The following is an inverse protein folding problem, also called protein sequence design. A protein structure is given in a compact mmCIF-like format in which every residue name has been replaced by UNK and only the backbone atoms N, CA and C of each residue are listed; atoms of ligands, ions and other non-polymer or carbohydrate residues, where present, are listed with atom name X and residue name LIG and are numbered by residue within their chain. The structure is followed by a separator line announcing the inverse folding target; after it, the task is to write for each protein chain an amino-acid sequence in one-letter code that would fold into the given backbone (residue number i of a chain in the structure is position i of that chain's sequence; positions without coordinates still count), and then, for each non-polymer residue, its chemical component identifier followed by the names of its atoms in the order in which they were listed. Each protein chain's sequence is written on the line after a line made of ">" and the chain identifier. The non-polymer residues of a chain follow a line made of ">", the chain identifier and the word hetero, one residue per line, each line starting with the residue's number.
data_IF_757474219613
#
_entry.id   IF_757474219613
#
_cell.length_a   1.000
_cell.length_b   1.000
_cell.length_c   1.000
_cell.angle_alpha   90.00
_cell.angle_beta   90.00
_cell.angle_gamma   90.00
#
_symmetry.space_group_name_H-M   'P 1'
#
loop_
_entity.id
_entity.type
_entity.pdbx_description
1 polymer ?
#
# COMPACT_ATOMS: atom_id res chain seq x y z
N UNK A 1 28.07 -19.89 -48.56
CA UNK A 1 26.46 -19.44 -49.29
C UNK A 1 25.39 -20.45 -48.29
N UNK A 2 24.77 -20.33 -47.90
CA UNK A 2 23.76 -19.34 -48.11
C UNK A 2 22.61 -19.09 -47.50
N UNK A 3 22.72 -17.82 -46.61
CA UNK A 3 21.33 -17.48 -45.63
C UNK A 3 20.30 -17.66 -46.39
N UNK A 4 19.24 -17.59 -45.57
CA UNK A 4 17.60 -17.64 -45.29
C UNK A 4 17.11 -17.16 -44.59
N UNK A 5 17.06 -15.78 -44.25
CA UNK A 5 15.96 -14.82 -43.38
C UNK A 5 15.00 -15.32 -43.27
N UNK A 6 14.22 -15.58 -42.14
CA UNK A 6 12.50 -15.52 -41.88
C UNK A 6 12.15 -14.50 -40.91
N UNK A 7 12.43 -13.82 -42.25
CA UNK A 7 11.23 -12.03 -41.40
C UNK A 7 9.79 -12.31 -41.11
N UNK A 8 9.07 -12.24 -39.96
CA UNK A 8 8.01 -12.31 -39.72
C UNK A 8 7.98 -10.93 -39.27
N UNK A 9 7.10 -10.25 -39.97
CA UNK A 9 6.54 -9.02 -40.65
C UNK A 9 6.25 -8.05 -39.44
N UNK A 10 6.46 -7.24 -38.92
CA UNK A 10 6.11 -5.73 -37.93
C UNK A 10 4.97 -5.33 -38.90
N UNK A 11 3.68 -5.28 -38.54
CA UNK A 11 2.80 -4.47 -38.77
C UNK A 11 2.97 -3.20 -38.05
N UNK A 12 3.52 -1.75 -39.15
CA UNK A 12 3.34 -0.67 -38.79
C UNK A 12 1.76 -0.26 -37.50
N UNK A 13 1.92 0.33 -36.70
CA UNK A 13 0.95 0.97 -36.03
C UNK A 13 1.75 2.52 -36.04
N UNK A 14 1.24 3.40 -37.09
CA UNK A 14 1.52 5.38 -37.28
C UNK A 14 -0.30 5.01 -36.81
N UNK A 15 -0.22 5.45 -35.52
CA UNK A 15 -1.33 6.72 -34.98
C UNK A 15 -0.47 7.25 -33.56
N UNK A 16 -0.07 8.47 -34.23
CA UNK A 16 -0.17 9.56 -32.92
C UNK A 16 -1.06 9.38 -32.03
N UNK A 17 -1.12 9.21 -30.65
CA UNK A 17 -1.63 9.62 -29.46
C UNK A 17 -0.75 9.47 -28.18
N UNK A 18 -0.72 10.74 -27.63
CA UNK A 18 -0.01 11.15 -26.52
C UNK A 18 0.14 9.89 -25.55
N UNK A 19 1.11 9.22 -24.98
CA UNK A 19 0.76 8.61 -23.83
C UNK A 19 0.14 9.14 -22.44
N UNK A 20 -1.50 9.01 -22.49
CA UNK A 20 -1.90 9.12 -21.48
C UNK A 20 -0.67 7.95 -20.03
N UNK A 21 -0.36 8.57 -19.09
CA UNK A 21 0.47 8.26 -18.07
C UNK A 21 -0.59 7.15 -17.13
N UNK A 22 -1.22 6.12 -17.79
CA UNK A 22 -1.53 5.06 -16.55
C UNK A 22 -0.19 4.32 -16.28
N UNK A 23 -0.31 4.31 -14.87
CA UNK A 23 0.68 3.59 -13.80
C UNK A 23 0.32 2.21 -13.84
N UNK A 24 0.58 1.86 -14.09
CA UNK A 24 0.50 0.27 -14.92
C UNK A 24 1.98 -0.45 -14.30
N UNK A 25 1.96 -0.50 -12.91
CA UNK A 25 3.12 -1.45 -12.29
C UNK A 25 3.17 -3.07 -12.60
N UNK A 26 3.68 -3.06 -13.98
CA UNK A 26 3.80 -4.26 -14.95
C UNK A 26 5.55 -4.72 -14.38
N UNK A 27 5.16 -5.99 -13.55
CA UNK A 27 6.43 -6.65 -13.10
C UNK A 27 7.16 -7.25 -14.03
N UNK A 28 7.93 -7.19 -15.13
CA UNK A 28 8.64 -8.37 -16.01
C UNK A 28 9.82 -8.14 -15.44
N UNK A 29 10.21 -9.75 -15.74
CA UNK A 29 11.34 -10.23 -15.60
C UNK A 29 12.15 -10.43 -16.79
N UNK A 30 13.38 -9.78 -17.30
CA UNK A 30 13.72 -9.24 -18.66
C UNK A 30 15.55 -10.16 -18.50
N UNK A 31 15.69 -11.18 -17.36
CA UNK A 31 16.89 -11.51 -17.67
C UNK A 31 17.09 -12.84 -17.08
N UNK A 32 17.68 -13.50 -17.43
CA UNK A 32 17.71 -14.99 -17.10
C UNK A 32 16.58 -16.37 -16.60
N UNK A 33 17.30 -17.03 -15.64
CA UNK A 33 16.27 -18.48 -15.50
C UNK A 33 15.17 -18.21 -14.52
N UNK A 34 13.56 -17.74 -14.96
CA UNK A 34 12.75 -17.48 -13.55
C UNK A 34 13.19 -17.61 -12.23
N UNK A 35 13.72 -16.88 -11.36
CA UNK A 35 13.48 -17.30 -9.93
C UNK A 35 12.35 -16.61 -9.51
N UNK A 36 11.86 -17.47 -8.38
CA UNK A 36 10.17 -17.48 -7.97
C UNK A 36 10.68 -16.48 -6.76
N UNK A 37 12.02 -17.17 -6.05
CA UNK A 37 12.17 -16.22 -4.49
C UNK A 37 12.85 -14.83 -4.75
N UNK A 38 13.47 -14.89 -6.07
CA UNK A 38 13.54 -13.10 -5.88
C UNK A 38 12.12 -12.13 -6.39
N UNK A 39 11.13 -13.22 -6.96
CA UNK A 39 9.72 -12.47 -7.66
C UNK A 39 9.05 -11.87 -6.46
N UNK A 40 9.05 -13.42 -5.29
CA UNK A 40 8.38 -13.10 -4.21
C UNK A 40 8.74 -11.88 -3.73
N UNK A 41 10.19 -11.76 -2.95
CA UNK A 41 10.60 -10.76 -2.60
C UNK A 41 10.94 -9.53 -2.76
N UNK A 42 10.86 -9.26 -4.18
CA UNK A 42 10.55 -7.86 -5.02
C UNK A 42 8.60 -7.32 -4.87
N UNK A 43 8.38 -8.46 -4.40
CA UNK A 43 6.44 -8.37 -4.36
C UNK A 43 6.45 -8.03 -3.15
N UNK A 44 7.37 -8.93 -2.01
CA UNK A 44 6.80 -8.41 -0.81
C UNK A 44 7.53 -6.31 -0.24
N UNK A 45 8.22 -6.73 -0.95
CA UNK A 45 9.17 -5.18 -0.47
C UNK A 45 7.97 -3.79 -1.83
N UNK A 46 7.44 -4.44 -2.41
CA UNK A 46 6.94 -3.21 -3.44
C UNK A 46 5.30 -3.07 -2.56
N UNK A 47 4.77 -4.71 -1.78
CA UNK A 47 3.60 -4.11 -0.92
C UNK A 47 3.99 -3.38 0.31
N UNK A 48 4.75 -3.82 0.77
CA UNK A 48 5.28 -3.05 2.46
C UNK A 48 5.62 -1.46 1.71
N UNK A 49 6.14 -1.19 0.61
CA UNK A 49 6.55 0.03 0.43
C UNK A 49 4.61 1.32 0.03
N UNK A 50 4.14 0.65 -0.21
CA UNK A 50 1.93 0.85 -0.18
C UNK A 50 1.93 1.21 1.14
N UNK A 51 2.51 0.51 2.25
CA UNK A 51 2.02 1.11 3.57
C UNK A 51 2.71 1.96 4.60
N UNK A 52 2.19 2.98 4.58
CA UNK A 52 2.99 3.74 6.01
C UNK A 52 2.51 4.13 7.05
N UNK A 53 3.14 4.69 7.94
CA UNK A 53 2.52 5.09 9.43
C UNK A 53 1.91 6.46 9.30
N UNK A 54 0.92 6.99 10.13
CA UNK A 54 0.57 8.73 10.20
C UNK A 54 0.43 8.48 12.14
N UNK A 55 0.74 9.91 12.89
CA UNK A 55 0.32 9.82 14.40
C UNK A 55 -1.56 10.23 13.57
N UNK A 56 -2.15 9.70 14.96
CA UNK A 56 -3.24 10.28 15.02
C UNK A 56 -3.42 11.74 15.88
N UNK A 57 -2.68 11.81 16.59
CA UNK A 57 -2.51 13.08 17.36
C UNK A 57 -1.04 13.72 17.67
N UNK A 58 -0.46 14.80 18.42
CA UNK A 58 0.72 14.95 19.07
C UNK A 58 1.07 14.32 20.56
N UNK A 59 1.69 13.45 20.34
CA UNK A 59 1.69 12.43 21.58
C UNK A 59 2.58 13.96 22.46
N UNK A 60 1.77 14.30 23.68
CA UNK A 60 2.09 15.72 25.13
C UNK A 60 2.65 14.89 25.83
N UNK A 61 3.07 13.65 26.14
CA UNK A 61 4.49 13.15 27.01
C UNK A 61 3.94 13.62 28.41
N UNK A 62 3.07 13.88 29.18
CA UNK A 62 2.79 14.42 30.70
C UNK A 62 2.83 13.58 31.68
N UNK A 63 3.22 11.98 31.03
CA UNK A 63 3.24 10.73 32.10
C UNK A 63 4.24 9.98 31.25
N UNK A 64 5.73 9.58 31.74
CA UNK A 64 5.84 8.28 30.63
C UNK A 64 6.12 7.30 31.36
N UNK A 65 5.79 6.23 30.64
CA UNK A 65 5.43 5.69 29.42
C UNK A 65 4.19 6.33 29.25
N UNK A 66 4.20 7.23 27.88
CA UNK A 66 2.89 7.51 26.83
C UNK A 66 2.20 6.19 25.89
N UNK A 67 1.16 6.58 25.50
CA UNK A 67 0.63 5.67 24.80
C UNK A 67 0.21 6.24 23.72
N UNK A 68 0.61 6.46 22.57
CA UNK A 68 0.17 6.65 21.53
C UNK A 68 -0.50 5.77 19.70
N UNK A 69 -1.20 6.21 19.62
CA UNK A 69 -2.33 5.84 18.45
C UNK A 69 -1.86 6.27 17.07
N UNK A 70 -1.30 5.14 16.43
CA UNK A 70 -0.30 5.51 15.29
C UNK A 70 -1.66 4.58 14.70
N UNK A 71 -2.01 5.25 12.99
CA UNK A 71 -2.80 4.76 12.08
C UNK A 71 -1.67 4.15 10.88
N UNK A 72 -2.02 3.11 10.26
CA UNK A 72 -1.38 2.55 9.27
C UNK A 72 -2.09 2.56 7.86
N UNK A 73 -1.44 3.15 7.22
CA UNK A 73 -2.56 3.71 6.22
C UNK A 73 -1.79 3.23 4.96
N UNK A 74 -2.52 3.25 3.85
CA UNK A 74 -1.91 3.02 2.66
C UNK A 74 -2.03 4.14 1.36
N UNK A 75 -1.40 3.81 0.56
CA UNK A 75 -1.26 4.99 -0.54
C UNK A 75 -2.45 4.84 -1.71
N UNK A 76 -2.37 3.59 -1.91
CA UNK A 76 -3.29 3.05 -2.88
C UNK A 76 -4.95 3.69 -2.41
N UNK A 77 -5.77 4.50 -3.24
CA UNK A 77 -6.97 5.05 -3.46
C UNK A 77 -8.05 4.15 -2.87
N UNK A 78 -9.06 4.70 -2.24
CA UNK A 78 -10.36 3.83 -2.36
C UNK A 78 -10.84 3.29 -3.59
N UNK A 79 -10.52 2.20 -4.15
CA UNK A 79 -11.20 1.61 -5.25
C UNK A 79 -11.30 -0.20 -5.19
N UNK A 80 -11.66 -0.27 -6.44
CA UNK A 80 -11.82 -2.48 -6.86
C UNK A 80 -10.19 -2.81 -6.07
N UNK A 81 -9.31 -1.69 -7.14
CA UNK A 81 -7.89 -2.56 -6.84
C UNK A 81 -7.42 -2.68 -4.94
N UNK A 82 -7.72 -1.29 -3.97
CA UNK A 82 -7.65 -1.79 -2.83
C UNK A 82 -8.48 -2.83 -2.21
N UNK A 83 -9.55 -2.98 -2.79
CA UNK A 83 -10.02 -3.81 -1.90
C UNK A 83 -9.65 -5.19 -1.99
N UNK A 84 -9.28 -5.33 -3.65
CA UNK A 84 -8.72 -6.60 -3.78
C UNK A 84 -7.45 -7.16 -3.49
N UNK A 85 -6.87 -6.02 -2.95
CA UNK A 85 -5.09 -6.02 -2.51
C UNK A 85 -5.82 -6.65 -1.15
N UNK A 86 -6.34 -5.85 -0.38
CA UNK A 86 -6.70 -6.09 1.36
C UNK A 86 -7.72 -7.52 1.28
N UNK A 87 -8.25 -7.69 0.48
CA UNK A 87 -8.76 -9.47 0.52
C UNK A 87 -7.89 -10.64 0.49
N UNK A 88 -6.92 -10.18 -1.01
CA UNK A 88 -5.86 -10.92 -1.04
C UNK A 88 -4.59 -11.02 0.38
N UNK A 89 -4.58 -9.96 1.13
CA UNK A 89 -3.93 -10.36 2.63
C UNK A 89 -4.56 -10.15 3.97
N UNK A 90 -6.07 -10.40 3.16
CA UNK A 90 -6.99 -11.13 4.93
C UNK A 90 -6.95 -12.21 4.42
N UNK A 91 -7.02 -12.48 3.28
CA UNK A 91 -6.98 -14.22 3.24
C UNK A 91 -5.54 -15.38 3.22
N UNK A 92 -4.86 -14.58 3.53
CA UNK A 92 -3.18 -14.73 3.56
C UNK A 92 -2.96 -14.77 5.07
N UNK A 93 -3.65 -14.21 5.94
CA UNK A 93 -3.47 -13.65 7.14
C UNK A 93 -2.14 -12.81 7.46
N UNK A 94 -2.04 -11.79 6.37
CA UNK A 94 -0.39 -11.11 6.73
C UNK A 94 -0.41 -10.61 8.04
N UNK A 95 0.45 -10.47 9.08
CA UNK A 95 0.96 -9.79 10.24
C UNK A 95 1.54 -8.47 10.04
N UNK A 96 1.54 -7.84 11.13
CA UNK A 96 2.48 -6.86 11.25
C UNK A 96 2.53 -7.14 12.35
N UNK A 97 4.27 -6.44 12.96
CA UNK A 97 4.69 -6.44 14.04
C UNK A 97 5.11 -4.81 14.20
N UNK A 98 4.98 -4.44 15.16
CA UNK A 98 5.04 -2.71 15.53
C UNK A 98 5.31 -3.00 17.24
N UNK A 99 6.54 -1.58 17.16
CA UNK A 99 7.48 -1.57 18.36
C UNK A 99 7.63 -0.39 18.33
N UNK A 100 7.61 0.18 19.90
CA UNK A 100 8.24 1.61 20.29
C UNK A 100 9.27 1.28 20.70
N UNK A 101 8.89 2.11 22.07
CA UNK A 101 10.30 1.62 23.46
C UNK A 101 9.75 0.32 24.06
N UNK A 102 8.37 -0.17 23.92
CA UNK A 102 8.42 -1.73 24.12
C UNK A 102 9.29 -2.95 24.12
N UNK A 103 9.71 -3.68 25.41
CA UNK A 103 11.04 -4.92 25.37
C UNK A 103 10.31 -5.65 24.20
N UNK A 104 9.32 -5.69 24.07
CA UNK A 104 8.87 -7.36 22.98
C UNK A 104 8.00 -6.46 21.85
N UNK A 105 7.86 -6.42 20.22
CA UNK A 105 7.26 -6.06 19.74
C UNK A 105 6.07 -6.29 19.32
N UNK A 106 4.83 -6.03 19.52
CA UNK A 106 3.27 -6.66 19.39
C UNK A 106 3.10 -6.83 18.12
N UNK A 107 2.46 -7.81 18.10
CA UNK A 107 1.97 -8.70 16.63
C UNK A 107 0.35 -8.25 16.75
N UNK A 108 -0.01 -8.08 15.83
CA UNK A 108 -1.81 -8.17 15.01
C UNK A 108 -1.60 -8.62 13.93
N UNK A 109 -3.18 -8.53 13.05
CA UNK A 109 -3.52 -8.97 11.79
C UNK A 109 -3.33 -7.49 10.98
N UNK A 110 -2.97 -7.84 9.78
CA UNK A 110 -2.45 -6.24 8.99
C UNK A 110 -4.17 -5.61 8.84
N UNK A 111 -4.73 -6.83 8.19
CA UNK A 111 -6.75 -6.77 7.61
C UNK A 111 -7.24 -7.29 8.33
N UNK A 112 -8.02 -6.92 9.07
CA UNK A 112 -8.95 -7.44 9.87
C UNK A 112 -10.62 -7.24 9.49
N UNK A 113 -11.77 -8.15 9.70
CA UNK A 113 -13.10 -7.74 9.32
C UNK A 113 -13.38 -6.24 8.93
N UNK A 114 -13.29 -5.47 9.83
CA UNK A 114 -13.25 -4.37 10.21
C UNK A 114 -12.38 -2.97 8.84
N UNK A 115 -11.69 -3.79 8.92
CA UNK A 115 -10.87 -2.91 7.39
C UNK A 115 -11.20 -3.27 5.89
N UNK A 116 -11.81 -4.87 5.90
CA UNK A 116 -12.55 -5.43 4.61
C UNK A 116 -13.82 -4.27 4.61
N UNK A 117 -14.59 -4.57 5.62
CA UNK A 117 -15.60 -3.99 5.32
C UNK A 117 -15.62 -2.09 5.34
N UNK A 118 -14.85 -1.34 5.63
CA UNK A 118 -14.55 -0.13 5.11
C UNK A 118 -14.03 -0.04 4.10
N UNK A 119 -13.32 -0.61 4.00
CA UNK A 119 -12.97 -0.84 2.27
C UNK A 119 -14.16 -1.06 1.22
N UNK A 120 -14.76 -1.98 1.51
CA UNK A 120 -16.21 -2.12 0.94
C UNK A 120 -16.73 -0.98 0.97
N UNK A 121 -16.95 -0.32 1.92
CA UNK A 121 -17.90 1.03 1.57
C UNK A 121 -17.15 1.90 1.29
N UNK A 122 -15.55 1.87 0.12
CA UNK A 122 -14.54 2.73 -0.35
C UNK A 122 -14.14 3.85 0.57
N UNK A 123 -13.69 3.65 1.53
CA UNK A 123 -13.08 4.25 2.31
C UNK A 123 -11.70 3.96 2.46
N UNK A 124 -10.79 4.72 2.77
CA UNK A 124 -9.58 4.20 2.74
C UNK A 124 -8.68 3.62 3.80
N UNK A 125 -8.28 2.30 3.56
CA UNK A 125 -7.43 1.65 4.23
C UNK A 125 -6.36 2.39 5.50
N UNK A 126 -7.35 1.94 6.64
CA UNK A 126 -6.65 2.20 7.80
C UNK A 126 -6.61 1.27 9.18
N UNK A 127 -6.06 1.34 9.81
CA UNK A 127 -5.04 0.45 11.07
C UNK A 127 -4.99 0.85 11.86
N UNK A 128 -5.61 1.49 12.80
CA UNK A 128 -5.05 1.75 14.52
C UNK A 128 -4.30 0.93 15.08
N UNK A 129 -3.69 1.57 15.40
CA UNK A 129 -2.39 0.24 16.73
C UNK A 129 -1.86 0.97 17.94
N UNK A 130 -1.55 1.13 19.01
CA UNK A 130 -1.17 1.46 20.17
C UNK A 130 0.62 1.10 20.22
N UNK A 131 1.12 1.93 20.84
CA UNK A 131 2.31 1.87 21.24
C UNK A 131 2.91 2.77 22.56
N UNK A 132 3.66 1.94 23.23
CA UNK A 132 4.74 2.75 24.20
C UNK A 132 5.62 3.70 23.73
N UNK A 133 5.40 5.06 24.35
CA UNK A 133 6.76 6.03 24.15
C UNK A 133 7.26 6.42 25.14
N UNK A 134 8.35 6.88 25.29
CA UNK A 134 8.91 7.03 26.28
C UNK A 134 9.49 8.96 26.40
N UNK A 135 9.85 9.28 24.87
CA UNK A 135 9.99 10.54 24.55
C UNK A 135 9.38 10.97 22.82
N UNK A 136 9.57 12.05 22.41
CA UNK A 136 9.82 12.10 20.52
C UNK A 136 10.59 11.71 20.11
N UNK A 137 11.65 11.54 21.11
CA UNK A 137 12.72 10.57 20.11
C UNK A 137 12.62 9.27 20.03
N UNK A 138 11.27 8.34 20.33
CA UNK A 138 11.01 7.11 20.61
C UNK A 138 11.02 6.92 18.65
N UNK A 139 11.55 6.29 18.69
CA UNK A 139 11.45 5.56 16.92
C UNK A 139 10.44 4.26 16.71
N UNK A 140 9.28 4.34 16.04
CA UNK A 140 8.71 3.64 16.05
C UNK A 140 8.97 2.78 14.93
N UNK A 141 9.15 0.88 15.11
CA UNK A 141 9.39 0.48 14.28
C UNK A 141 8.26 -0.74 13.38
N UNK A 142 7.27 -0.38 12.10
CA UNK A 142 6.98 -1.27 11.87
C UNK A 142 7.21 -2.10 10.72
N UNK A 143 6.85 -3.88 10.83
CA UNK A 143 6.97 -4.54 9.89
C UNK A 143 5.98 -5.38 9.75
N UNK A 144 6.05 -6.04 8.02
CA UNK A 144 4.70 -6.52 7.56
C UNK A 144 5.56 -8.07 7.43
N UNK A 145 4.97 -9.36 7.50
CA UNK A 145 4.97 -10.61 6.99
C UNK A 145 5.01 -10.38 4.97
N UNK A 146 6.37 -10.80 4.91
CA UNK A 146 6.49 -11.00 3.15
C UNK A 146 6.19 -12.64 2.56
N UNK A 147 5.59 -12.10 1.55
CA UNK A 147 5.09 -13.66 0.87
C UNK A 147 6.44 -14.46 0.68
N UNK A 148 7.60 -14.06 1.04
CA UNK A 148 9.03 -14.77 0.87
C UNK A 148 9.08 -15.28 2.22
N UNK A 149 8.61 -15.08 3.15
CA UNK A 149 8.56 -15.66 4.65
C UNK A 149 9.67 -14.76 5.16
N UNK A 150 9.86 -13.66 4.82
CA UNK A 150 10.94 -12.92 5.74
C UNK A 150 9.96 -11.21 5.92
N UNK A 151 10.18 -10.80 7.47
CA UNK A 151 9.36 -9.46 7.67
C UNK A 151 10.11 -8.18 6.55
N UNK A 152 9.42 -7.40 6.19
CA UNK A 152 9.40 -6.29 5.62
C UNK A 152 9.05 -5.00 6.33
N UNK A 153 10.14 -4.46 6.29
CA UNK A 153 9.74 -2.62 6.77
C UNK A 153 8.78 -1.94 5.67
N UNK A 154 7.65 -1.45 6.45
CA UNK A 154 6.77 -0.85 5.80
C UNK A 154 7.50 0.64 5.51
N UNK A 155 6.97 1.50 4.78
CA UNK A 155 7.67 2.29 3.80
C UNK A 155 8.15 4.08 5.24
N UNK A 156 9.41 3.86 5.13
CA UNK A 156 10.25 4.79 6.33
C UNK A 156 10.36 4.52 7.83
N UNK A 157 10.16 3.35 7.91
CA UNK A 157 10.17 2.58 9.14
C UNK A 157 12.03 2.36 9.50
N UNK A 158 12.18 2.49 10.27
CA UNK A 158 11.69 2.86 11.65
C UNK A 158 11.59 4.50 11.34
N UNK A 159 10.98 5.56 11.81
CA UNK A 159 10.43 6.27 11.97
C UNK A 159 10.00 7.23 13.44
N UNK A 160 10.99 8.24 13.17
CA UNK A 160 11.04 9.25 14.98
C UNK A 160 9.81 9.61 14.89
N UNK A 161 9.15 9.70 16.16
CA UNK A 161 8.00 10.53 16.53
C UNK A 161 8.01 12.03 15.96
N UNK A 162 8.79 12.57 16.91
CA UNK A 162 9.49 13.69 16.29
C UNK A 162 9.83 14.60 14.94
N UNK A 163 10.07 13.35 13.85
CA UNK A 163 10.19 13.64 12.83
C UNK A 163 8.87 13.29 12.18
N UNK A 164 7.92 12.33 12.38
CA UNK A 164 6.80 12.52 12.19
C UNK A 164 5.47 13.25 12.32
N UNK A 165 5.66 13.99 13.31
CA UNK A 165 5.06 15.30 13.98
C UNK A 165 5.62 16.03 12.93
N UNK A 166 6.47 16.61 12.84
CA UNK A 166 7.20 17.45 11.64
C UNK A 166 6.63 16.97 9.93
N UNK A 167 6.79 16.31 9.40
CA UNK A 167 6.19 15.41 8.27
C UNK A 167 4.76 15.73 8.03
N UNK A 168 4.02 15.90 9.27
CA UNK A 168 2.40 15.71 9.34
C UNK A 168 1.96 17.02 9.35
N UNK A 169 3.03 18.10 9.83
CA UNK A 169 3.02 19.20 9.76
C UNK A 169 1.35 19.53 11.18
N UNK A 170 2.15 18.79 12.33
CA UNK A 170 1.27 18.29 13.08
C UNK A 170 1.02 19.55 14.49
N UNK A 171 2.50 20.23 14.37
CA UNK A 171 2.72 21.28 15.10
C UNK A 171 2.48 22.50 14.21
N UNK A 172 1.93 23.12 13.29
CA UNK A 172 1.51 23.84 12.55
C UNK A 172 0.32 25.16 13.28
N UNK A 173 0.74 25.86 13.59
CA UNK A 173 0.03 26.89 14.05
C UNK A 173 -1.36 27.39 13.60
N UNK A 174 -1.15 27.17 12.50
CA UNK A 174 -1.50 28.12 10.75
C UNK A 174 -1.90 26.66 10.59
N UNK A 175 -3.64 26.78 10.83
CA UNK A 175 -4.12 25.29 10.03
C UNK A 175 -3.54 24.96 9.13
N UNK A 176 -3.44 23.61 8.82
CA UNK A 176 -3.64 22.85 7.56
C UNK A 176 -3.98 23.20 6.06
N UNK A 177 -3.50 23.46 5.14
CA UNK A 177 -4.51 23.60 3.65
C UNK A 177 -4.90 22.50 3.54
N UNK A 178 -5.38 21.65 4.26
CA UNK A 178 -6.82 20.59 4.04
C UNK A 178 -8.09 21.39 4.99
N UNK A 179 -8.34 21.97 4.67
CA UNK A 179 -9.87 22.32 5.15
C UNK A 179 -10.89 20.98 4.68
N UNK A 180 -11.09 19.91 5.25
CA UNK A 180 -11.85 18.94 5.50
C UNK A 180 -12.18 18.84 6.84
N UNK A 181 -13.33 19.88 7.34
CA UNK A 181 -14.68 20.38 7.94
C UNK A 181 -15.95 19.53 7.80
N UNK A 182 -16.31 18.92 8.15
CA UNK A 182 -17.47 18.01 7.98
C UNK A 182 -18.60 18.26 7.27
N UNK A 183 -19.44 17.92 6.31
CA UNK A 183 -20.76 17.86 6.38
C UNK A 183 -21.37 19.22 5.51
N UNK A 184 -21.64 19.36 4.06
CA UNK A 184 -22.69 19.20 3.14
C UNK A 184 -22.51 19.34 1.95
N UNK A 185 -23.99 19.37 1.67
CA UNK A 185 -23.93 18.81 -0.64
C UNK A 185 -24.31 19.58 -1.30
N UNK A 186 -23.33 19.29 -2.28
CA UNK A 186 -23.87 20.46 -3.89
C UNK A 186 -23.38 18.40 -4.97
N UNK A 187 -24.33 18.55 -5.76
CA UNK A 187 -24.49 18.47 -7.01
C UNK A 187 -23.86 17.96 -7.86
N UNK A 188 -23.92 16.60 -8.32
CA UNK A 188 -24.15 16.24 -9.67
C UNK A 188 -23.99 16.94 -10.75
N UNK A 189 -23.21 16.20 -11.67
CA UNK A 189 -22.40 16.54 -12.75
C UNK A 189 -22.23 15.29 -13.77
N UNK A 190 -23.15 14.77 -14.16
CA UNK A 190 -23.37 13.75 -15.78
C UNK A 190 -21.56 12.88 -15.74
N UNK A 191 -21.08 11.99 -15.91
CA UNK A 191 -21.39 10.62 -16.71
C UNK A 191 -21.10 10.63 -18.22
N UNK A 192 -20.06 9.49 -18.22
CA UNK A 192 -20.09 8.75 -19.79
C UNK A 192 -18.76 7.99 -19.88
N UNK A 193 -19.15 6.71 -20.16
CA UNK A 193 -18.10 5.30 -20.49
C UNK A 193 -18.15 4.06 -19.47
N UNK A 194 -19.06 4.10 -19.12
CA UNK A 194 -19.15 2.27 -18.93
C UNK A 194 -19.82 1.42 -20.15
N UNK A 195 -18.72 0.31 -20.55
CA UNK A 195 -18.89 -0.75 -21.08
C UNK A 195 -17.90 -1.22 -20.96
N UNK A 196 -16.62 -1.01 -21.05
CA UNK A 196 -15.86 -1.99 -21.69
C UNK A 196 -14.35 -2.15 -20.28
N UNK A 197 -15.13 -2.01 -19.14
CA UNK A 197 -14.12 -2.46 -17.75
C UNK A 197 -14.31 -3.89 -17.59
N UNK A 198 -15.03 -4.80 -17.82
CA UNK A 198 -14.58 -6.01 -17.40
C UNK A 198 -14.11 -7.08 -18.36
N UNK A 199 -13.09 -6.82 -19.12
CA UNK A 199 -12.15 -8.00 -19.67
C UNK A 199 -11.23 -8.15 -19.48
N UNK A 200 -10.16 -6.90 -18.86
CA UNK A 200 -9.11 -6.91 -18.33
C UNK A 200 -8.88 -7.75 -17.10
N UNK A 201 -9.76 -7.71 -15.79
CA UNK A 201 -9.64 -8.15 -14.77
C UNK A 201 -9.65 -9.92 -14.63
N UNK A 202 -10.02 -10.48 -15.97
CA UNK A 202 -9.77 -12.19 -15.70
C UNK A 202 -8.87 -12.88 -16.04
N UNK A 203 -7.85 -12.14 -16.77
CA UNK A 203 -6.74 -12.30 -17.46
C UNK A 203 -5.54 -12.04 -16.56
N UNK A 204 -5.74 -11.58 -15.25
CA UNK A 204 -4.37 -11.47 -14.60
C UNK A 204 -5.02 -12.44 -13.51
N UNK A 205 -6.01 -12.75 -13.15
CA UNK A 205 -6.52 -14.03 -12.36
C UNK A 205 -6.09 -15.38 -12.77
N UNK A 206 -6.39 -15.82 -14.04
CA UNK A 206 -5.54 -16.59 -14.92
C UNK A 206 -4.47 -17.25 -14.78
N UNK A 207 -3.88 -16.42 -14.88
CA UNK A 207 -1.97 -16.14 -14.73
C UNK A 207 -1.62 -16.84 -13.66
N UNK A 208 -2.35 -16.86 -12.37
CA UNK A 208 -2.21 -16.77 -11.03
C UNK A 208 -2.53 -18.39 -10.73
N UNK A 209 -3.79 -18.59 -11.37
CA UNK A 209 -4.31 -20.24 -11.08
C UNK A 209 -3.55 -21.43 -12.15
N UNK A 210 -2.79 -20.78 -12.85
CA UNK A 210 -1.94 -21.87 -14.15
C UNK A 210 -0.29 -22.35 -13.27
N UNK A 211 0.11 -21.35 -12.48
CA UNK A 211 1.65 -21.77 -11.56
C UNK A 211 1.14 -22.36 -10.48
N UNK A 212 0.09 -23.11 -10.33
CA UNK A 212 0.09 -24.58 -9.52
C UNK A 212 0.12 -25.87 -10.39
N UNK A 213 1.13 -26.33 -10.75
CA UNK A 213 1.30 -27.33 -10.74
C UNK A 213 2.71 -27.33 -10.45
#
# INVERSE_FOLDING_TARGET
>A
MTVSDGKTTCRNFNSSTAPKRTHDVALSYGGGPYNRQLFKSICSKLISSLFYIELDSVPAFYSSPEVCTIIISCRVSASNALLDLIFKLHRTQVYIYYQGDETTPAKGLLCTAKQVTECRNMQPFRRQVTISALSLQTAISVQMDGFDGKKQHISNCPYRIEKLVRDQGLLDIFGNSSHTVPSSPRQSGLAEGKADLYVEVDRLIETLETCKE
#
